data_IF_243614493288
#
_entry.id   IF_243614493288
#
_cell.length_a   1.000
_cell.length_b   1.000
_cell.length_c   1.000
_cell.angle_alpha   90.00
_cell.angle_beta   90.00
_cell.angle_gamma   90.00
#
_symmetry.space_group_name_H-M   'P 1'
#
loop_
_entity.id
_entity.type
_entity.pdbx_description
1 polymer ?
#
# COMPACT_ATOMS: atom_id res chain seq x y z
N UNK A 1 -7.92 14.80 6.68
CA UNK A 1 -6.98 14.42 5.81
C UNK A 1 -5.73 13.37 6.74
N UNK A 2 -5.07 14.00 7.50
CA UNK A 2 -3.75 13.77 8.21
C UNK A 2 -4.01 12.58 9.53
N UNK A 3 -5.67 13.30 9.95
CA UNK A 3 -5.86 12.48 11.55
C UNK A 3 -6.37 11.24 11.01
N UNK A 4 -6.94 11.47 9.51
CA UNK A 4 -8.04 10.13 9.21
C UNK A 4 -6.98 9.43 8.80
N UNK A 5 -5.96 9.09 7.83
CA UNK A 5 -4.53 8.27 7.60
C UNK A 5 -4.06 7.95 8.73
N UNK A 6 -3.85 8.74 10.06
CA UNK A 6 -3.15 8.25 11.50
C UNK A 6 -4.50 7.27 12.01
N UNK A 7 -5.51 7.46 12.17
CA UNK A 7 -6.68 6.80 12.92
C UNK A 7 -6.55 4.96 12.11
N UNK A 8 -6.44 5.03 10.49
CA UNK A 8 -6.30 3.88 9.29
C UNK A 8 -5.26 3.14 10.10
N UNK A 9 -4.17 4.10 9.66
CA UNK A 9 -3.02 3.30 10.02
C UNK A 9 -2.86 3.18 11.77
N UNK A 10 -3.48 2.91 12.72
CA UNK A 10 -3.39 2.35 13.75
C UNK A 10 -3.98 1.57 14.21
N UNK A 11 -5.40 1.25 12.89
CA UNK A 11 -5.91 0.00 13.16
C UNK A 11 -5.39 -0.99 11.89
N UNK A 12 -4.94 -0.38 11.16
CA UNK A 12 -3.81 -1.48 10.53
C UNK A 12 -2.70 -2.11 11.13
N UNK A 13 -2.27 -1.52 11.92
CA UNK A 13 -1.22 -1.57 12.38
C UNK A 13 -1.67 -2.66 13.77
N UNK A 14 -2.62 -2.17 14.52
CA UNK A 14 -3.23 -3.63 15.46
C UNK A 14 -3.06 -4.75 14.42
N UNK A 15 -4.08 -4.64 13.63
CA UNK A 15 -4.93 -6.05 12.93
C UNK A 15 -3.89 -7.12 12.42
N UNK A 16 -2.56 -6.16 11.98
CA UNK A 16 -1.23 -7.10 11.23
C UNK A 16 -0.16 -6.86 11.99
N UNK A 17 0.10 -6.59 12.98
CA UNK A 17 1.44 -6.57 13.90
C UNK A 17 2.60 -5.62 12.98
N UNK A 18 1.82 -5.00 11.91
CA UNK A 18 3.30 -4.59 11.16
C UNK A 18 3.92 -3.26 11.72
N UNK A 19 5.29 -2.67 11.13
CA UNK A 19 5.33 -1.63 11.36
C UNK A 19 4.54 -0.47 10.79
N UNK A 20 5.09 1.03 12.00
CA UNK A 20 3.96 1.82 11.99
C UNK A 20 4.29 2.30 10.07
N UNK A 21 4.98 2.65 9.75
CA UNK A 21 5.42 2.91 8.58
C UNK A 21 4.96 2.43 7.47
N UNK A 22 4.78 1.04 7.76
CA UNK A 22 4.00 0.31 6.87
C UNK A 22 2.72 0.47 6.68
N UNK A 23 2.34 0.46 8.05
CA UNK A 23 0.37 0.75 8.21
C UNK A 23 0.19 2.55 7.81
N UNK A 24 0.54 2.94 8.33
CA UNK A 24 0.98 4.69 7.14
C UNK A 24 1.07 4.73 5.66
N UNK A 25 1.72 4.11 4.77
CA UNK A 25 1.63 3.67 3.65
C UNK A 25 0.63 2.85 3.03
N UNK A 26 -0.20 1.89 3.75
CA UNK A 26 -0.87 1.61 3.49
C UNK A 26 -2.37 2.07 3.93
N UNK A 27 -2.19 2.79 4.70
CA UNK A 27 -3.71 3.89 5.44
C UNK A 27 -3.43 4.92 4.05
N UNK A 28 -2.28 5.46 3.58
CA UNK A 28 -2.65 6.50 2.79
C UNK A 28 -3.12 6.34 1.12
N UNK A 29 -2.37 4.93 1.36
CA UNK A 29 -3.03 4.75 -0.40
C UNK A 29 -4.33 4.27 -0.48
N UNK A 30 -4.97 3.76 0.33
CA UNK A 30 -6.29 3.81 0.81
C UNK A 30 -6.96 5.25 0.66
N UNK A 31 -6.66 5.67 0.78
CA UNK A 31 -7.44 6.64 1.55
C UNK A 31 -7.28 8.04 0.16
N UNK A 32 -6.11 8.00 -0.58
CA UNK A 32 -6.02 8.97 -1.79
C UNK A 32 -6.50 7.90 -3.21
N UNK A 33 -6.68 6.54 -2.78
CA UNK A 33 -7.49 5.90 -4.10
C UNK A 33 -5.71 5.68 -4.70
N UNK A 34 -4.59 5.17 -4.30
CA UNK A 34 -3.19 5.42 -5.38
C UNK A 34 -3.16 3.02 -5.41
N UNK A 35 -2.14 3.55 -5.84
CA UNK A 35 -1.20 2.24 -6.22
C UNK A 35 -0.08 1.94 -5.20
N UNK A 36 0.17 1.14 -4.44
CA UNK A 36 1.36 0.97 -3.30
C UNK A 36 2.09 0.17 -4.53
N UNK A 37 3.64 0.85 -4.49
CA UNK A 37 4.76 0.08 -5.15
C UNK A 37 5.83 -0.04 -3.96
N UNK A 38 6.42 -1.38 -3.42
CA UNK A 38 6.92 -1.67 -2.32
C UNK A 38 8.19 -2.47 -2.90
N UNK A 39 9.37 -2.54 -2.39
CA UNK A 39 10.27 -3.60 -2.21
C UNK A 39 10.26 -4.29 -1.10
N UNK A 40 9.51 -4.34 -0.28
CA UNK A 40 8.96 -4.87 1.23
C UNK A 40 7.79 -6.16 0.60
N UNK A 41 7.70 -7.38 0.65
CA UNK A 41 6.70 -8.53 -0.02
C UNK A 41 5.64 -8.32 1.37
N UNK A 42 5.98 -8.18 2.57
CA UNK A 42 5.22 -8.51 3.81
C UNK A 42 4.04 -7.20 3.26
N UNK A 43 4.71 -5.87 3.50
CA UNK A 43 4.05 -4.80 2.86
C UNK A 43 3.11 -4.74 1.96
N UNK A 44 3.86 -5.26 0.77
CA UNK A 44 2.13 -5.66 -0.07
C UNK A 44 1.57 -6.78 0.15
N UNK A 45 1.79 -7.48 0.62
CA UNK A 45 0.60 -8.80 0.76
C UNK A 45 -0.34 -8.04 2.17
N UNK A 46 -0.22 -7.07 3.00
CA UNK A 46 -0.76 -6.55 3.93
C UNK A 46 -1.83 -5.34 2.75
N UNK A 47 -1.25 -5.03 2.03
CA UNK A 47 -1.84 -3.54 1.44
C UNK A 47 -3.08 -4.27 0.64
N UNK A 48 -2.53 -5.63 -0.30
CA UNK A 48 -3.52 -6.01 -1.08
C UNK A 48 -4.41 -6.92 -0.17
N UNK A 49 -4.36 -7.29 1.75
CA UNK A 49 -5.90 -7.83 2.07
C UNK A 49 -6.56 -6.55 2.52
N UNK A 50 -5.92 -5.28 2.86
CA UNK A 50 -6.91 -4.09 2.83
C UNK A 50 -7.79 -3.71 1.42
N UNK A 51 -7.14 -4.29 0.26
CA UNK A 51 -8.20 -4.00 -1.04
C UNK A 51 -7.33 -2.72 -1.62
N UNK A 52 -6.16 -2.34 -1.05
CA UNK A 52 -5.19 -1.38 -1.98
C UNK A 52 -4.24 -1.91 -3.69
N UNK A 53 -4.28 -1.75 -4.38
CA UNK A 53 -3.99 -2.19 -5.93
C UNK A 53 -2.17 -2.02 -5.56
N UNK A 54 -1.73 -3.20 -4.97
CA UNK A 54 0.19 -3.63 -4.68
C UNK A 54 0.67 -4.07 -5.48
N UNK A 55 1.93 -3.63 -6.12
CA UNK A 55 3.08 -4.50 -6.86
C UNK A 55 4.27 -4.58 -6.14
N UNK A 56 4.76 -5.44 -5.80
CA UNK A 56 6.34 -6.08 -5.22
C UNK A 56 7.19 -5.84 -6.43
N UNK A 57 8.00 -4.80 -6.07
CA UNK A 57 8.62 -3.91 -7.54
C UNK A 57 9.72 -5.31 -8.04
N UNK A 58 10.47 -5.17 -7.25
CA UNK A 58 11.39 -5.80 -8.04
C UNK A 58 11.04 -7.20 -8.50
N UNK A 59 9.87 -8.12 -8.17
CA UNK A 59 8.85 -9.33 -8.70
C UNK A 59 8.22 -8.57 -10.34
N UNK A 60 7.66 -8.03 -10.00
CA UNK A 60 6.75 -6.97 -10.56
C UNK A 60 6.46 -5.58 -11.31
N UNK A 61 7.68 -5.63 -11.86
CA UNK A 61 8.25 -4.29 -12.99
C UNK A 61 7.83 -4.14 -13.79
N UNK A 62 7.68 -5.16 -14.39
CA UNK A 62 6.61 -5.01 -16.25
C UNK A 62 5.60 -5.10 -15.95
N UNK A 63 4.85 -4.94 -14.91
CA UNK A 63 3.22 -5.33 -14.64
C UNK A 63 2.75 -3.22 -14.21
N UNK A 64 3.66 -2.94 -13.41
CA UNK A 64 4.55 -1.50 -12.82
C UNK A 64 3.95 -0.56 -14.32
N UNK A 65 5.15 -1.29 -15.05
CA UNK A 65 5.17 -0.31 -16.34
C UNK A 65 4.25 -0.38 -17.21
N UNK A 66 3.59 -1.34 -17.58
CA UNK A 66 1.98 -1.52 -18.58
C UNK A 66 1.30 -0.80 -17.40
N UNK A 67 0.79 -0.97 -16.35
CA UNK A 67 0.03 -0.09 -15.86
C UNK A 67 0.51 1.47 -16.19
N UNK A 68 1.68 1.86 -15.60
CA UNK A 68 2.07 3.43 -16.03
C UNK A 68 1.24 4.06 -17.18
N UNK A 69 1.45 2.98 -18.18
CA UNK A 69 1.14 3.26 -19.50
C UNK A 69 -0.08 3.56 -19.78
N UNK A 70 -1.13 2.23 -19.27
CA UNK A 70 -2.42 2.64 -19.28
C UNK A 70 -2.91 3.67 -18.70
N UNK A 71 -2.13 4.73 -17.48
CA UNK A 71 -3.13 5.89 -17.00
C UNK A 71 -2.40 6.85 -17.73
N UNK A 72 -2.38 6.98 -18.60
CA UNK A 72 -2.00 8.56 -20.05
C UNK A 72 -3.76 8.32 -20.86
#
# INVERSE_FOLDING_TARGET
MENEIFEEALDIAFETHCRAIDSYFIATSKQTNSILIANDRIMVDNAKKYGIKAYYLIEEIDKVLSELRGMR
#
